data_IF_574334034355
#
_entry.id   IF_574334034355
#
_cell.length_a   1.000
_cell.length_b   1.000
_cell.length_c   1.000
_cell.angle_alpha   90.00
_cell.angle_beta   90.00
_cell.angle_gamma   90.00
#
_symmetry.space_group_name_H-M   'P 1'
#
loop_
_entity.id
_entity.type
_entity.pdbx_description
1 polymer ?
#
# COMPACT_ATOMS: atom_id res chain seq x y z
N UNK A 1 6.88 -44.58 27.51
CA UNK A 1 7.04 -44.39 26.63
C UNK A 1 5.72 -43.38 25.87
N UNK A 2 4.76 -44.28 25.53
CA UNK A 2 3.58 -43.87 25.23
C UNK A 2 2.86 -42.38 25.83
N UNK A 3 2.79 -42.55 26.69
CA UNK A 3 2.33 -40.87 26.93
C UNK A 3 3.28 -39.87 26.90
N UNK A 4 4.41 -39.75 26.80
CA UNK A 4 5.04 -38.74 26.32
C UNK A 4 4.84 -37.92 24.82
N UNK A 5 5.13 -38.95 23.57
CA UNK A 5 4.76 -38.80 22.71
C UNK A 5 3.31 -38.10 22.51
N UNK A 6 2.31 -38.61 23.38
CA UNK A 6 0.96 -38.35 23.36
C UNK A 6 0.53 -36.83 23.79
N UNK A 7 1.27 -36.34 24.90
CA UNK A 7 1.80 -35.19 25.08
C UNK A 7 1.93 -34.35 24.50
N UNK A 8 3.09 -34.71 23.74
CA UNK A 8 4.31 -33.86 22.64
C UNK A 8 3.08 -33.45 21.57
N UNK A 9 2.39 -33.80 20.52
CA UNK A 9 1.87 -33.77 19.65
C UNK A 9 0.65 -32.54 20.16
N UNK A 10 -0.28 -33.13 21.24
CA UNK A 10 -0.80 -32.09 21.72
C UNK A 10 -0.61 -30.70 22.09
N UNK A 11 0.41 -30.51 22.91
CA UNK A 11 1.09 -29.11 22.82
C UNK A 11 1.32 -28.29 21.61
N UNK A 12 1.89 -29.41 20.84
CA UNK A 12 2.15 -28.19 19.40
C UNK A 12 1.30 -27.91 18.56
N UNK A 13 -0.21 -28.52 19.13
CA UNK A 13 -1.15 -27.85 17.81
C UNK A 13 -2.14 -27.02 18.81
N UNK A 14 -1.97 -27.34 20.71
CA UNK A 14 -2.51 -26.11 21.51
C UNK A 14 -1.59 -25.01 20.82
N UNK A 15 -0.48 -24.81 20.72
CA UNK A 15 0.08 -23.71 20.55
C UNK A 15 0.07 -23.26 19.36
N UNK A 16 -0.11 -23.88 17.82
CA UNK A 16 -0.32 -23.36 17.06
C UNK A 16 -2.17 -22.39 16.64
N UNK A 17 -2.86 -23.54 17.50
CA UNK A 17 -4.36 -23.52 17.47
C UNK A 17 -4.45 -21.73 18.44
N UNK A 18 -4.09 -21.67 19.39
CA UNK A 18 -4.03 -20.51 20.49
C UNK A 18 -3.45 -19.19 19.85
N UNK A 19 -2.12 -19.37 18.75
CA UNK A 19 -1.36 -18.58 18.28
C UNK A 19 -2.73 -18.15 17.25
N UNK A 20 -3.15 -18.94 16.13
CA UNK A 20 -4.28 -18.42 15.24
C UNK A 20 -5.87 -17.73 15.89
N UNK A 21 -6.09 -18.90 17.08
CA UNK A 21 -7.23 -18.19 17.40
C UNK A 21 -7.06 -16.74 18.02
N UNK A 22 -5.86 -16.41 18.48
CA UNK A 22 -5.25 -15.01 19.03
C UNK A 22 -5.04 -14.47 17.76
N UNK A 23 -4.34 -14.55 16.63
CA UNK A 23 -4.54 -13.96 15.32
C UNK A 23 -5.77 -12.98 15.33
N UNK A 24 -6.49 -13.84 14.74
CA UNK A 24 -8.15 -13.51 14.60
C UNK A 24 -8.73 -12.90 15.64
N UNK A 25 -9.02 -13.30 16.80
CA UNK A 25 -9.78 -12.26 17.71
C UNK A 25 -9.50 -11.52 18.41
N UNK A 26 -8.03 -11.14 18.43
CA UNK A 26 -7.10 -10.20 19.00
C UNK A 26 -7.87 -8.81 18.70
N UNK A 27 -8.47 -8.83 17.40
CA UNK A 27 -8.48 -7.57 16.45
C UNK A 27 -10.06 -7.17 17.13
N UNK A 28 -10.70 -7.90 17.46
CA UNK A 28 -12.20 -7.75 17.98
C UNK A 28 -12.46 -7.24 19.86
N UNK A 29 -11.02 -7.33 20.43
CA UNK A 29 -11.46 -6.45 21.86
C UNK A 29 -11.50 -7.65 22.69
N UNK A 30 -11.40 -8.77 22.07
CA UNK A 30 -11.60 -10.29 23.27
C UNK A 30 -9.99 -10.75 23.66
N UNK A 31 -10.37 -10.38 24.94
CA UNK A 31 -9.19 -11.00 25.78
C UNK A 31 -7.99 -12.22 25.27
N UNK A 32 -7.05 -11.90 25.25
CA UNK A 32 -6.32 -13.19 25.26
C UNK A 32 -6.32 -14.61 25.55
N UNK A 33 -6.45 -15.35 24.73
CA UNK A 33 -6.59 -16.96 24.77
C UNK A 33 -5.39 -17.60 25.29
N UNK A 34 -5.21 -17.89 26.65
CA UNK A 34 -4.14 -18.40 27.47
C UNK A 34 -4.30 -19.90 26.60
N UNK A 35 -5.36 -21.08 26.58
CA UNK A 35 -5.32 -22.37 26.15
C UNK A 35 -6.60 -22.61 25.56
N UNK A 36 -6.63 -23.17 24.30
CA UNK A 36 -7.84 -23.75 23.77
C UNK A 36 -8.45 -24.54 24.48
N UNK A 37 -8.08 -25.22 25.33
CA UNK A 37 -9.15 -26.22 26.18
C UNK A 37 -10.50 -25.79 27.04
N UNK A 38 -9.22 -24.41 27.89
CA UNK A 38 -10.55 -24.00 28.22
C UNK A 38 -11.20 -21.98 27.93
N UNK A 39 -10.00 -21.96 27.06
CA UNK A 39 -10.11 -20.39 26.34
C UNK A 39 -11.07 -20.16 25.42
N UNK A 40 -11.40 -21.07 24.58
CA UNK A 40 -12.67 -20.96 23.46
C UNK A 40 -13.81 -21.42 23.98
N UNK A 41 -14.71 -19.91 25.20
CA UNK A 41 -15.26 -19.48 25.86
C UNK A 41 -16.46 -18.72 24.62
N UNK A 42 -18.11 -19.53 24.91
CA UNK A 42 -19.10 -19.84 23.83
C UNK A 42 -18.43 -17.66 23.18
N UNK A 43 -18.45 -16.74 23.74
CA UNK A 43 -18.05 -15.42 23.34
C UNK A 43 -16.73 -15.75 22.00
N UNK A 44 -15.70 -16.12 22.75
CA UNK A 44 -14.50 -16.67 21.78
C UNK A 44 -14.89 -16.97 20.44
N UNK A 45 -15.59 -18.16 20.56
CA UNK A 45 -15.48 -19.24 19.93
C UNK A 45 -16.58 -18.66 18.85
N UNK A 46 -17.97 -18.29 18.91
CA UNK A 46 -18.44 -17.42 18.66
C UNK A 46 -18.23 -16.43 17.21
N UNK A 47 -17.13 -15.07 17.99
CA UNK A 47 -16.35 -14.15 16.55
C UNK A 47 -15.30 -14.85 16.23
N UNK A 48 -14.48 -15.99 16.91
CA UNK A 48 -13.74 -17.03 16.24
C UNK A 48 -14.51 -17.45 14.77
N UNK A 49 -15.96 -18.01 14.83
CA UNK A 49 -16.54 -18.67 13.85
C UNK A 49 -17.40 -17.32 12.27
N UNK A 50 -17.99 -16.44 13.47
CA UNK A 50 -18.18 -15.67 12.34
C UNK A 50 -16.89 -14.63 11.42
N UNK A 51 -15.61 -14.68 11.97
CA UNK A 51 -14.40 -14.41 11.11
C UNK A 51 -14.10 -15.09 10.12
N UNK A 52 -14.33 -16.73 10.40
CA UNK A 52 -14.11 -17.57 9.31
C UNK A 52 -14.87 -18.11 8.26
N UNK A 53 -16.35 -17.57 8.49
CA UNK A 53 -17.81 -17.64 7.55
C UNK A 53 -17.85 -16.12 6.87
N UNK A 54 -17.20 -15.17 7.50
CA UNK A 54 -17.51 -13.95 7.01
C UNK A 54 -18.97 -12.97 7.23
N UNK A 55 -19.55 -13.95 8.11
CA UNK A 55 -20.90 -13.57 8.71
C UNK A 55 -21.26 -13.21 9.64
N UNK A 56 -22.22 -12.33 10.09
CA UNK A 56 -22.23 -12.51 11.30
C UNK A 56 -23.79 -13.50 12.08
N UNK A 57 -24.05 -14.11 12.59
CA UNK A 57 -25.05 -15.41 13.51
C UNK A 57 -26.06 -14.48 13.70
N UNK A 58 -25.89 -13.05 14.12
CA UNK A 58 -27.13 -12.30 14.41
C UNK A 58 -27.86 -12.32 15.36
N UNK A 59 -27.62 -13.67 16.35
CA UNK A 59 -27.91 -14.36 17.80
C UNK A 59 -26.94 -13.38 18.56
N UNK A 60 -27.88 -13.02 19.83
CA UNK A 60 -26.75 -12.97 21.20
C UNK A 60 -26.81 -14.14 21.68
N UNK A 61 -25.45 -14.12 22.50
CA UNK A 61 -25.73 -15.68 23.33
C UNK A 61 -26.47 -15.36 24.26
N UNK A 62 -27.05 -16.27 24.96
CA UNK A 62 -27.38 -16.57 26.05
C UNK A 62 -26.82 -16.05 27.38
N UNK A 63 -26.84 -14.94 28.57
CA UNK A 63 -26.33 -14.75 29.45
C UNK A 63 -26.25 -15.41 30.65
N UNK A 64 -26.87 -16.52 30.53
CA UNK A 64 -27.13 -17.42 31.89
C UNK A 64 -25.95 -17.89 32.02
N UNK A 65 -25.43 -18.44 33.41
CA UNK A 65 -24.32 -18.96 33.80
C UNK A 65 -24.35 -20.29 33.89
N UNK A 66 -23.75 -21.07 33.49
CA UNK A 66 -23.49 -22.59 33.63
C UNK A 66 -24.07 -23.61 32.24
N UNK A 67 -23.63 -24.74 32.72
CA UNK A 67 -23.39 -25.63 31.40
C UNK A 67 -24.29 -25.70 30.68
N UNK A 68 -25.56 -25.99 30.85
CA UNK A 68 -26.92 -25.63 30.16
C UNK A 68 -26.76 -24.59 28.97
N UNK A 69 -26.86 -23.28 29.20
CA UNK A 69 -26.68 -22.24 28.75
C UNK A 69 -25.43 -22.42 27.78
N UNK A 70 -24.06 -22.59 28.53
CA UNK A 70 -22.46 -23.11 27.48
C UNK A 70 -23.38 -24.35 26.40
N UNK A 71 -23.76 -25.21 26.72
CA UNK A 71 -24.27 -25.90 25.81
C UNK A 71 -25.22 -25.19 24.37
N UNK A 72 -26.36 -24.57 24.99
CA UNK A 72 -27.09 -24.04 23.80
C UNK A 72 -26.02 -22.88 23.00
N UNK A 73 -25.28 -22.38 23.68
CA UNK A 73 -24.53 -21.28 23.00
C UNK A 73 -23.98 -22.23 22.21
N UNK A 74 -23.10 -22.93 22.30
CA UNK A 74 -22.04 -23.68 21.54
C UNK A 74 -23.09 -24.76 20.25
N UNK A 75 -23.75 -25.35 20.81
CA UNK A 75 -24.67 -25.90 19.56
C UNK A 75 -25.72 -24.62 18.80
N UNK A 76 -25.75 -23.60 19.13
CA UNK A 76 -26.34 -22.35 17.75
C UNK A 76 -24.47 -21.98 17.24
N UNK A 77 -23.32 -22.06 17.59
CA UNK A 77 -22.55 -21.72 16.91
C UNK A 77 -21.88 -22.46 16.19
N UNK A 78 -22.09 -24.02 16.36
CA UNK A 78 -21.96 -25.30 15.61
C UNK A 78 -22.93 -25.41 14.35
N UNK A 79 -24.34 -24.82 14.88
CA UNK A 79 -24.96 -25.17 13.71
C UNK A 79 -25.01 -24.20 12.82
N UNK A 80 -24.08 -23.02 13.13
CA UNK A 80 -23.96 -21.85 11.90
C UNK A 80 -22.57 -22.42 11.30
N UNK A 81 -21.73 -22.72 11.62
CA UNK A 81 -20.57 -23.35 11.17
C UNK A 81 -21.29 -24.67 10.11
N UNK A 82 -22.13 -25.58 10.34
CA UNK A 82 -22.63 -26.55 10.05
C UNK A 82 -23.30 -25.78 8.40
N UNK A 83 -24.26 -24.89 8.81
CA UNK A 83 -25.22 -24.24 7.98
C UNK A 83 -24.45 -23.41 6.58
N UNK A 84 -22.93 -23.01 6.95
CA UNK A 84 -22.06 -22.19 5.82
C UNK A 84 -21.16 -23.57 5.55
N UNK A 85 -21.48 -24.62 5.47
CA UNK A 85 -20.50 -25.56 4.96
C UNK A 85 -19.48 -26.17 5.44
N UNK A 86 -19.33 -25.63 6.61
CA UNK A 86 -17.88 -26.05 7.65
C UNK A 86 -18.14 -27.27 8.77
N UNK A 87 -17.59 -27.94 8.19
CA UNK A 87 -17.43 -29.43 8.89
C UNK A 87 -16.62 -29.65 10.12
N UNK A 88 -17.52 -29.76 11.42
CA UNK A 88 -17.05 -29.72 12.82
C UNK A 88 -16.42 -31.15 13.19
N UNK A 89 -15.85 -31.89 12.72
CA UNK A 89 -15.20 -33.28 12.48
C UNK A 89 -15.74 -33.64 13.68
N UNK A 90 -17.21 -33.50 13.92
CA UNK A 90 -17.43 -34.38 14.97
C UNK A 90 -17.50 -34.09 16.37
N UNK A 91 -16.95 -32.69 16.76
CA UNK A 91 -17.32 -31.91 18.00
C UNK A 91 -18.75 -31.47 18.43
N UNK A 92 -19.09 -32.43 19.20
CA UNK A 92 -19.91 -31.50 19.87
C UNK A 92 -20.63 -30.27 21.02
N UNK A 93 -22.03 -29.92 21.14
CA UNK A 93 -21.67 -28.53 22.21
C UNK A 93 -21.51 -29.05 24.00
N UNK A 94 -21.99 -30.56 23.96
CA UNK A 94 -20.98 -31.02 25.27
C UNK A 94 -19.80 -31.26 25.39
N UNK A 95 -18.92 -31.51 24.17
CA UNK A 95 -17.63 -31.66 24.13
C UNK A 95 -16.87 -30.16 24.31
N UNK A 96 -17.38 -29.56 23.95
CA UNK A 96 -16.60 -27.41 24.12
C UNK A 96 -17.11 -27.28 25.47
N UNK A 97 -18.88 -27.54 26.11
CA UNK A 97 -18.91 -27.22 27.62
C UNK A 97 -18.72 -27.99 28.72
N UNK A 98 -17.58 -29.66 28.11
CA UNK A 98 -17.04 -30.05 29.39
C UNK A 98 -15.67 -30.68 28.86
N UNK A 99 -14.72 -29.67 29.06
CA UNK A 99 -13.44 -29.47 27.76
C UNK A 99 -12.58 -30.57 28.60
N UNK A 100 -12.93 -31.31 29.29
CA UNK A 100 -11.91 -31.93 30.18
C UNK A 100 -11.74 -32.97 29.73
N UNK A 101 -13.06 -33.72 29.44
CA UNK A 101 -13.47 -35.25 28.46
C UNK A 101 -13.79 -34.69 27.00
N UNK A 102 -14.21 -33.08 26.92
CA UNK A 102 -14.36 -32.73 25.47
C UNK A 102 -12.47 -32.31 24.90
N UNK A 103 -11.67 -32.22 25.29
CA UNK A 103 -10.25 -31.54 24.82
C UNK A 103 -9.71 -32.19 23.23
N UNK A 104 -10.10 -33.26 23.03
CA UNK A 104 -9.35 -34.42 21.90
C UNK A 104 -10.73 -34.09 21.16
N UNK A 105 -11.81 -33.88 21.16
CA UNK A 105 -12.67 -33.41 20.23
C UNK A 105 -12.50 -32.09 19.63
N UNK A 106 -12.14 -31.20 20.97
CA UNK A 106 -11.66 -29.63 20.27
C UNK A 106 -10.80 -29.52 19.41
N UNK A 107 -9.42 -30.42 19.76
CA UNK A 107 -8.06 -30.51 19.18
C UNK A 107 -8.47 -31.02 17.57
N UNK A 108 -9.21 -32.24 17.69
CA UNK A 108 -9.39 -32.74 15.76
C UNK A 108 -10.68 -31.17 15.27
N UNK A 109 -11.37 -31.09 16.04
CA UNK A 109 -12.19 -30.08 14.95
C UNK A 109 -11.80 -28.42 14.45
N UNK A 110 -10.38 -28.35 15.59
CA UNK A 110 -9.50 -26.68 15.77
C UNK A 110 -8.55 -27.11 14.32
N UNK A 111 -7.93 -28.67 14.35
CA UNK A 111 -7.08 -28.92 13.43
C UNK A 111 -7.61 -29.31 12.15
N UNK A 112 -9.14 -30.23 12.05
CA UNK A 112 -10.04 -29.66 10.59
C UNK A 112 -9.83 -28.55 10.16
N UNK A 113 -10.89 -27.21 10.98
CA UNK A 113 -10.48 -25.80 10.57
C UNK A 113 -9.64 -25.34 10.16
N UNK A 114 -7.71 -25.65 10.76
CA UNK A 114 -7.13 -24.96 10.80
C UNK A 114 -6.53 -25.57 9.13
N UNK A 115 -6.32 -26.95 8.99
CA UNK A 115 -6.41 -27.46 7.54
C UNK A 115 -7.15 -26.81 6.41
N UNK A 116 -8.42 -26.51 6.76
CA UNK A 116 -9.22 -25.77 5.65
C UNK A 116 -8.26 -24.73 5.43
N UNK A 117 -8.67 -23.56 6.77
CA UNK A 117 -8.63 -22.15 6.42
C UNK A 117 -7.22 -21.69 6.20
N UNK A 118 -6.30 -22.27 6.96
CA UNK A 118 -4.94 -21.70 7.04
C UNK A 118 -4.12 -22.77 6.07
N UNK A 119 -4.29 -23.98 5.44
CA UNK A 119 -3.58 -24.93 5.15
C UNK A 119 -4.11 -24.73 3.42
N UNK A 120 -4.97 -25.07 3.47
CA UNK A 120 -5.33 -24.73 1.80
C UNK A 120 -5.24 -23.54 1.31
N UNK A 121 -5.92 -22.38 2.13
CA UNK A 121 -5.70 -20.65 1.76
C UNK A 121 -4.41 -20.56 1.37
N UNK A 122 -3.63 -20.72 2.24
CA UNK A 122 -1.56 -20.39 2.01
C UNK A 122 -1.28 -21.67 1.05
N UNK A 123 -1.97 -22.66 0.44
CA UNK A 123 -1.19 -23.36 -0.24
C UNK A 123 -2.07 -22.93 -2.00
N UNK A 124 -3.33 -22.95 -2.06
CA UNK A 124 -3.75 -22.48 -3.11
C UNK A 124 -3.49 -20.86 -3.39
N UNK A 125 -3.60 -20.83 -4.85
CA UNK A 125 -3.95 -18.98 -5.21
C UNK A 125 -5.57 -19.29 -5.56
N UNK A 126 -6.00 -17.75 -5.05
CA UNK A 126 -7.03 -17.95 -5.03
C UNK A 126 -8.92 -17.99 -5.66
N UNK A 127 -8.55 -19.20 -6.37
CA UNK A 127 -9.30 -20.19 -7.04
C UNK A 127 -10.17 -20.84 -5.41
N UNK A 128 -11.73 -20.81 -5.46
CA UNK A 128 -12.33 -20.78 -4.57
C UNK A 128 -12.82 -22.36 -4.89
N UNK A 129 -12.33 -22.72 -5.78
CA UNK A 129 -12.53 -24.35 -5.49
C UNK A 129 -11.69 -25.19 -4.69
N UNK A 130 -12.45 -25.38 -3.35
CA UNK A 130 -11.49 -25.98 -2.45
C UNK A 130 -11.67 -27.23 -2.66
N UNK A 131 -10.00 -28.10 -2.98
CA UNK A 131 -10.38 -29.58 -3.30
C UNK A 131 -10.02 -30.15 -1.92
N UNK A 132 -11.60 -31.22 -2.26
CA UNK A 132 -11.70 -32.10 -0.39
C UNK A 132 -10.76 -32.39 -0.19
N UNK A 133 -10.26 -33.34 0.80
CA UNK A 133 -9.50 -35.31 1.58
C UNK A 133 -8.35 -35.00 0.97
N UNK A 134 -7.75 -36.08 1.29
CA UNK A 134 -6.39 -36.88 0.79
C UNK A 134 -5.21 -35.47 -0.12
N UNK A 135 -5.57 -34.87 -0.52
CA UNK A 135 -5.42 -33.74 -1.61
C UNK A 135 -4.85 -32.75 -0.71
N UNK A 136 -5.25 -32.59 0.09
CA UNK A 136 -4.99 -31.42 1.12
C UNK A 136 -3.43 -31.71 1.55
N UNK A 137 -3.18 -33.03 2.21
CA UNK A 137 -2.12 -33.39 2.99
C UNK A 137 -0.77 -33.04 2.11
N UNK A 138 -1.57 -34.03 0.30
CA UNK A 138 -0.16 -33.29 -0.44
C UNK A 138 0.36 -32.02 -0.81
N UNK A 139 -0.93 -30.93 -0.66
CA UNK A 139 -0.17 -29.81 -0.68
C UNK A 139 0.61 -29.18 -0.45
N UNK A 140 0.87 -28.91 1.18
CA UNK A 140 1.83 -28.67 1.89
C UNK A 140 3.21 -28.98 1.54
N UNK A 141 3.22 -30.37 1.26
CA UNK A 141 4.29 -31.46 1.25
C UNK A 141 4.87 -31.04 -0.44
N UNK A 142 3.63 -30.56 -1.33
CA UNK A 142 4.31 -30.07 -2.83
C UNK A 142 4.78 -28.73 -2.63
N UNK A 143 4.69 -28.10 -1.96
CA UNK A 143 4.77 -26.35 -1.27
C UNK A 143 6.13 -26.96 -0.85
N UNK A 144 6.46 -27.50 -0.18
CA UNK A 144 7.99 -27.79 0.57
C UNK A 144 8.62 -28.54 -0.80
N UNK A 145 8.20 -29.00 -1.32
CA UNK A 145 9.13 -29.63 -2.60
C UNK A 145 9.14 -28.69 -3.81
N UNK A 146 8.20 -27.86 -4.15
CA UNK A 146 8.48 -26.60 -4.94
C UNK A 146 9.41 -25.54 -4.32
N UNK A 147 8.87 -25.34 -2.68
CA UNK A 147 10.27 -24.43 -2.72
C UNK A 147 12.03 -25.08 -2.52
N UNK A 148 12.37 -26.48 -2.31
CA UNK A 148 13.00 -26.73 -1.94
C UNK A 148 13.85 -28.18 -3.16
N UNK A 149 12.99 -27.52 -4.62
CA UNK A 149 13.80 -28.57 -5.53
C UNK A 149 14.97 -27.47 -6.11
N UNK A 150 15.36 -26.47 -5.87
CA UNK A 150 16.69 -26.00 -6.22
C UNK A 150 17.92 -26.64 -5.33
N UNK A 151 17.71 -26.90 -4.33
CA UNK A 151 18.41 -27.68 -3.33
C UNK A 151 18.73 -29.49 -3.82
N UNK A 152 18.13 -29.87 -4.80
CA UNK A 152 18.29 -31.31 -4.70
C UNK A 152 17.26 -32.01 -3.56
N UNK A 153 16.58 -31.41 -2.97
CA UNK A 153 15.45 -32.08 -2.03
C UNK A 153 14.32 -32.31 -2.53
N UNK A 154 13.94 -33.59 -1.53
CA UNK A 154 12.31 -33.93 -1.61
C UNK A 154 11.54 -34.71 -0.57
N UNK A 155 10.92 -34.37 -0.16
CA UNK A 155 9.82 -34.94 1.15
C UNK A 155 9.15 -35.99 0.70
N UNK A 156 9.84 -37.33 0.98
CA UNK A 156 9.24 -38.78 0.49
C UNK A 156 8.49 -39.24 1.84
N UNK A 157 8.69 -39.06 2.84
CA UNK A 157 7.91 -39.43 3.65
C UNK A 157 7.84 -37.90 4.79
N UNK A 158 6.61 -37.48 5.40
CA UNK A 158 7.02 -36.27 6.40
C UNK A 158 7.20 -36.56 7.54
N UNK A 159 6.99 -37.65 7.90
CA UNK A 159 7.74 -38.09 9.60
C UNK A 159 9.20 -38.47 9.28
N UNK A 160 10.05 -38.35 8.43
CA UNK A 160 11.18 -39.04 8.42
C UNK A 160 12.32 -38.36 7.57
N UNK A 161 11.60 -37.53 6.41
CA UNK A 161 12.20 -36.49 5.74
C UNK A 161 12.95 -34.79 6.44
N UNK A 162 12.69 -34.78 7.92
CA UNK A 162 13.03 -33.76 8.12
C UNK A 162 14.26 -34.15 9.40
N UNK A 163 14.36 -35.11 9.27
CA UNK A 163 15.64 -35.59 10.72
C UNK A 163 16.82 -35.04 10.33
N UNK A 164 17.68 -35.11 9.03
CA UNK A 164 18.26 -34.78 8.78
C UNK A 164 18.47 -32.99 8.70
N UNK A 165 17.30 -32.03 9.23
CA UNK A 165 17.37 -30.80 9.02
C UNK A 165 17.44 -30.40 8.00
N UNK A 166 18.06 -31.22 6.48
CA UNK A 166 18.53 -30.50 5.40
C UNK A 166 17.01 -29.46 5.13
N UNK A 167 15.47 -29.94 4.86
CA UNK A 167 14.47 -29.33 4.45
C UNK A 167 14.44 -28.58 4.84
N UNK A 168 14.37 -28.57 5.84
CA UNK A 168 14.07 -26.57 6.90
C UNK A 168 15.29 -25.87 7.15
N UNK A 169 16.63 -26.31 6.83
CA UNK A 169 17.57 -25.19 6.35
C UNK A 169 17.07 -24.53 4.70
N UNK A 170 17.25 -25.73 4.23
CA UNK A 170 16.60 -25.36 2.62
C UNK A 170 15.34 -24.18 2.92
N UNK A 171 14.30 -24.30 3.57
CA UNK A 171 13.30 -23.50 3.35
C UNK A 171 13.65 -22.49 4.30
N UNK A 172 14.44 -22.02 5.46
CA UNK A 172 14.79 -21.04 6.05
C UNK A 172 15.82 -20.34 4.84
N UNK A 173 16.69 -20.75 4.27
CA UNK A 173 17.74 -20.29 3.30
C UNK A 173 17.14 -19.68 1.54
N UNK A 174 16.03 -20.32 1.21
CA UNK A 174 15.08 -20.42 0.46
C UNK A 174 14.30 -19.08 0.72
N UNK A 175 13.80 -18.69 1.69
CA UNK A 175 13.50 -17.27 2.56
C UNK A 175 14.69 -16.12 2.36
N UNK A 176 15.51 -16.73 3.18
CA UNK A 176 16.94 -15.93 3.27
C UNK A 176 18.00 -15.29 1.93
N UNK A 177 17.49 -15.93 0.78
CA UNK A 177 17.94 -15.54 -0.23
C UNK A 177 19.10 -16.37 -1.03
N UNK A 178 19.15 -17.76 -0.23
CA UNK A 178 20.15 -18.49 -0.41
C UNK A 178 21.77 -18.64 -0.53
N UNK A 179 21.63 -18.06 0.79
CA UNK A 179 23.07 -17.83 0.64
C UNK A 179 23.97 -18.98 2.20
N UNK A 180 22.91 -19.62 2.71
CA UNK A 180 23.87 -20.23 4.38
C UNK A 180 23.49 -21.67 3.64
N UNK A 181 22.90 -22.58 2.88
CA UNK A 181 22.52 -23.68 2.70
C UNK A 181 23.79 -24.56 2.51
N UNK A 182 24.58 -23.87 1.93
CA UNK A 182 26.27 -24.74 1.75
C UNK A 182 26.79 -24.84 2.86
N UNK A 183 26.65 -23.67 3.78
CA UNK A 183 28.10 -23.79 4.79
C UNK A 183 27.83 -25.02 5.77
N UNK A 184 26.78 -25.84 5.84
CA UNK A 184 26.20 -26.29 6.90
C UNK A 184 25.64 -27.74 6.07
N UNK A 185 26.45 -28.35 4.92
CA UNK A 185 26.02 -29.23 4.07
C UNK A 185 26.73 -30.36 5.09
N UNK A 186 28.13 -29.99 5.78
CA UNK A 186 29.13 -31.30 5.90
C UNK A 186 28.73 -31.20 7.46
N UNK A 187 28.21 -30.49 8.78
CA UNK A 187 27.60 -30.19 9.90
C UNK A 187 26.80 -31.49 10.25
N UNK A 188 26.43 -31.89 11.62
CA UNK A 188 26.14 -32.78 12.06
C UNK A 188 24.48 -32.77 11.74
N UNK A 189 23.73 -33.69 12.27
CA UNK A 189 22.30 -32.92 11.74
C UNK A 189 21.29 -32.24 12.83
N UNK A 190 21.88 -32.26 14.03
CA UNK A 190 21.75 -31.65 15.94
C UNK A 190 21.90 -30.35 15.30
N UNK A 191 23.27 -30.06 14.83
CA UNK A 191 23.46 -29.05 15.02
C UNK A 191 22.83 -27.92 13.42
N UNK A 192 22.52 -29.11 12.13
CA UNK A 192 21.91 -28.26 11.13
C UNK A 192 20.45 -27.93 11.45
N UNK A 193 19.64 -28.77 12.27
CA UNK A 193 18.07 -28.29 12.79
C UNK A 193 18.35 -27.16 13.72
N UNK A 194 19.04 -27.66 14.78
CA UNK A 194 19.22 -26.58 15.75
C UNK A 194 19.47 -25.07 15.33
N UNK A 195 20.29 -24.88 14.26
CA UNK A 195 20.58 -23.64 13.49
C UNK A 195 19.51 -23.11 12.48
N UNK A 196 18.82 -24.24 12.14
CA UNK A 196 17.77 -24.04 10.95
C UNK A 196 16.01 -22.99 11.88
N UNK A 197 16.22 -23.77 12.97
CA UNK A 197 14.98 -23.49 13.83
C UNK A 197 15.39 -21.99 14.49
N UNK A 198 16.85 -21.97 14.79
CA UNK A 198 17.10 -20.54 15.38
C UNK A 198 16.80 -19.32 14.45
N UNK A 199 17.19 -19.87 13.04
CA UNK A 199 17.25 -18.65 12.30
C UNK A 199 15.85 -18.79 11.66
N UNK A 200 14.71 -20.16 11.95
CA UNK A 200 13.51 -19.54 11.74
C UNK A 200 12.54 -18.70 13.04
N UNK A 201 13.10 -18.73 13.86
CA UNK A 201 12.73 -17.87 14.72
C UNK A 201 13.09 -16.34 14.66
N UNK A 202 14.74 -16.58 14.22
CA UNK A 202 15.58 -14.71 14.16
C UNK A 202 14.43 -14.17 13.19
N UNK A 203 14.22 -14.26 12.06
CA UNK A 203 14.62 -14.11 10.60
C UNK A 203 13.06 -14.31 9.95
N UNK A 204 12.17 -15.22 10.15
CA UNK A 204 10.78 -15.30 10.30
C UNK A 204 9.69 -15.23 11.23
N UNK A 205 9.70 -15.29 12.51
CA UNK A 205 9.02 -15.26 13.81
C UNK A 205 8.74 -16.22 13.86
N UNK A 206 9.04 -17.78 13.74
CA UNK A 206 8.25 -18.27 13.71
C UNK A 206 8.64 -19.27 15.41
N UNK A 207 8.07 -19.85 16.02
CA UNK A 207 8.12 -19.94 17.06
C UNK A 207 8.77 -21.32 17.23
N UNK A 208 9.42 -21.30 18.32
CA UNK A 208 9.85 -23.09 18.38
C UNK A 208 9.16 -24.44 18.82
N UNK A 209 8.47 -24.67 17.73
CA UNK A 209 7.54 -25.97 18.87
C UNK A 209 8.01 -27.23 18.91
N UNK A 210 9.03 -27.43 18.40
CA UNK A 210 9.53 -28.80 18.50
C UNK A 210 11.27 -28.60 18.63
N UNK A 211 12.13 -29.69 19.43
CA UNK A 211 12.98 -29.70 20.30
C UNK A 211 13.99 -30.45 19.17
N UNK A 212 14.87 -29.74 19.15
CA UNK A 212 16.29 -30.34 18.13
C UNK A 212 15.98 -32.13 18.03
N UNK A 213 16.04 -32.83 19.31
CA UNK A 213 16.18 -34.37 19.82
C UNK A 213 14.88 -34.64 19.20
N UNK A 214 13.88 -34.04 18.91
CA UNK A 214 12.31 -34.75 18.77
C UNK A 214 12.65 -34.55 16.93
N UNK A 215 12.89 -33.74 16.42
CA UNK A 215 13.05 -33.86 14.86
C UNK A 215 14.54 -34.91 14.43
N UNK A 216 15.79 -34.73 15.08
CA UNK A 216 16.36 -35.65 14.69
C UNK A 216 16.33 -36.82 14.70
N UNK A 217 15.44 -37.51 15.62
CA UNK A 217 15.12 -38.13 15.83
C UNK A 217 14.18 -39.19 15.33
N UNK A 218 12.98 -37.83 14.38
CA UNK A 218 11.77 -38.64 13.71
C UNK A 218 10.91 -39.24 14.74
N UNK A 219 10.95 -38.61 15.80
CA UNK A 219 9.37 -38.79 16.83
C UNK A 219 8.35 -37.48 16.50
N UNK A 220 8.43 -36.86 15.68
CA UNK A 220 7.38 -35.88 15.51
C UNK A 220 5.93 -36.74 14.65
N UNK A 221 5.15 -36.36 15.04
CA UNK A 221 3.60 -36.56 14.78
C UNK A 221 3.82 -35.75 13.31
N UNK A 222 3.12 -36.56 12.25
CA UNK A 222 3.13 -36.06 11.05
C UNK A 222 2.04 -34.50 10.78
N UNK A 223 1.12 -34.94 11.74
CA UNK A 223 0.18 -33.86 11.81
C UNK A 223 0.64 -32.33 12.70
N UNK A 224 1.47 -32.97 13.69
CA UNK A 224 2.38 -31.89 14.46
C UNK A 224 3.27 -30.84 13.15
N UNK A 225 4.11 -31.66 12.62
CA UNK A 225 5.17 -31.41 11.47
C UNK A 225 4.39 -30.97 10.48
N UNK A 226 3.23 -31.05 10.05
CA UNK A 226 2.48 -30.31 9.29
C UNK A 226 2.16 -28.69 9.62
N UNK A 227 1.28 -28.65 10.83
CA UNK A 227 0.80 -27.77 11.29
C UNK A 227 2.59 -27.02 11.53
N UNK A 228 3.79 -27.47 11.66
CA UNK A 228 4.86 -26.16 11.99
C UNK A 228 5.36 -26.10 10.81
N UNK A 229 5.33 -27.17 9.57
CA UNK A 229 6.27 -26.60 8.34
C UNK A 229 4.45 -25.55 7.20
N UNK A 230 3.80 -24.92 8.07
CA UNK A 230 2.53 -24.69 7.53
C UNK A 230 2.69 -22.95 7.57
N UNK A 231 3.09 -23.01 9.25
CA UNK A 231 3.48 -21.47 9.57
C UNK A 231 5.03 -20.88 8.85
N UNK A 232 5.53 -22.06 8.02
CA UNK A 232 6.25 -21.31 7.46
C UNK A 232 5.80 -20.70 5.10
N UNK A 233 4.85 -21.71 5.37
CA UNK A 233 4.22 -21.29 3.76
C UNK A 233 3.61 -19.96 4.27
N UNK A 234 2.90 -19.83 5.69
CA UNK A 234 2.24 -18.68 5.87
C UNK A 234 2.97 -17.36 5.86
N UNK A 235 4.24 -16.88 6.59
CA UNK A 235 5.50 -16.49 6.41
C UNK A 235 5.77 -16.28 4.78
N UNK A 236 6.09 -16.99 4.32
CA UNK A 236 6.50 -16.41 2.55
C UNK A 236 5.09 -16.13 1.76
N UNK A 237 3.78 -16.84 2.38
CA UNK A 237 2.99 -15.96 1.40
C UNK A 237 2.68 -14.52 2.07
N UNK A 238 2.66 -14.07 3.51
CA UNK A 238 2.99 -12.74 3.94
C UNK A 238 4.14 -11.63 3.15
N UNK A 239 5.18 -12.37 3.46
CA UNK A 239 6.50 -11.75 2.35
C UNK A 239 5.90 -11.86 0.71
N UNK A 240 5.38 -12.79 0.18
CA UNK A 240 5.38 -12.23 -0.82
C UNK A 240 4.08 -11.15 -1.32
N UNK A 241 2.80 -11.08 -0.05
CA UNK A 241 2.20 -10.31 -0.77
C UNK A 241 2.75 -8.79 -0.56
N UNK A 242 3.59 -8.73 0.18
CA UNK A 242 3.95 -7.79 0.64
C UNK A 242 5.45 -7.13 -0.23
N UNK A 243 6.25 -7.87 -1.13
CA UNK A 243 6.83 -7.70 -1.94
C UNK A 243 5.70 -7.03 -3.20
N UNK A 244 4.92 -7.80 -3.83
CA UNK A 244 3.75 -7.55 -4.61
C UNK A 244 3.45 -5.80 -4.51
N UNK A 245 3.23 -5.69 -3.31
CA UNK A 245 2.81 -4.35 -2.63
C UNK A 245 3.47 -3.29 -2.75
N UNK A 246 4.50 -3.40 -2.30
CA UNK A 246 6.17 -2.59 -2.48
C UNK A 246 6.38 -2.12 -3.91
N UNK A 247 5.96 -3.36 -5.06
CA UNK A 247 6.07 -3.18 -6.55
C UNK A 247 5.48 -2.30 -7.02
N UNK A 248 4.27 -2.49 -6.90
CA UNK A 248 2.92 -1.55 -6.79
C UNK A 248 3.18 0.07 -6.51
N UNK A 249 3.55 0.05 -5.42
CA UNK A 249 4.26 1.40 -4.61
C UNK A 249 5.22 1.93 -5.39
N UNK A 250 6.52 1.41 -5.49
CA UNK A 250 7.35 1.74 -6.58
C UNK A 250 7.14 2.20 -8.27
N UNK A 251 5.77 1.37 -8.66
CA UNK A 251 6.05 1.61 -9.77
C UNK A 251 4.36 2.72 -9.74
N UNK A 252 3.78 3.13 -9.10
CA UNK A 252 2.97 4.39 -8.89
C UNK A 252 3.62 5.49 -8.55
N UNK A 253 4.84 5.55 -7.76
CA UNK A 253 5.44 6.61 -7.52
C UNK A 253 6.43 7.21 -8.82
N UNK A 254 7.21 6.11 -9.88
CA UNK A 254 7.64 6.63 -11.46
C UNK A 254 6.69 7.13 -12.06
N UNK A 255 5.49 6.79 -11.73
CA UNK A 255 4.13 7.65 -12.88
C UNK A 255 3.89 9.04 -12.49
N UNK A 256 3.49 9.09 -10.78
CA UNK A 256 3.88 10.32 -10.12
C UNK A 256 4.71 11.10 -10.78
N UNK A 257 6.20 10.43 -10.24
CA UNK A 257 7.57 11.81 -10.98
C UNK A 257 7.50 11.81 -12.35
N UNK A 258 7.11 11.11 -13.10
CA UNK A 258 6.70 11.24 -14.46
C UNK A 258 5.78 12.18 -15.08
N UNK A 259 4.35 12.14 -14.29
CA UNK A 259 3.61 13.29 -14.19
C UNK A 259 4.12 14.35 -13.72
N UNK A 260 4.51 14.57 -12.64
CA UNK A 260 5.68 15.86 -12.29
C UNK A 260 6.53 16.67 -12.91
N UNK A 261 6.85 15.57 -13.42
CA UNK A 261 8.31 15.98 -14.59
C UNK A 261 7.48 17.26 -16.18
N UNK A 262 6.41 16.10 -16.27
CA UNK A 262 5.78 17.30 -17.83
C UNK A 262 4.94 18.11 -17.29
N UNK A 263 4.30 18.21 -15.90
CA UNK A 263 3.68 19.54 -15.93
C UNK A 263 4.74 20.61 -15.18
N UNK A 264 6.18 20.11 -14.67
CA UNK A 264 6.97 21.06 -14.42
C UNK A 264 7.74 21.19 -15.89
N UNK A 265 8.10 21.08 -17.04
CA UNK A 265 8.45 20.86 -18.32
C UNK A 265 7.07 22.25 -19.08
N UNK A 266 5.60 21.83 -18.84
CA UNK A 266 5.01 22.99 -19.18
C UNK A 266 4.95 24.24 -18.58
N UNK A 267 5.46 24.28 -16.98
CA UNK A 267 5.10 25.27 -16.27
C UNK A 267 6.25 26.02 -16.96
N UNK A 268 7.62 25.51 -16.85
CA UNK A 268 8.67 26.02 -17.91
C UNK A 268 8.71 26.98 -18.96
N UNK A 269 8.34 26.45 -19.75
CA UNK A 269 7.60 26.96 -21.02
C UNK A 269 6.60 27.48 -20.98
N UNK A 270 5.49 27.84 -20.57
CA UNK A 270 4.76 29.05 -20.12
C UNK A 270 4.85 29.81 -19.75
N UNK A 271 5.79 29.93 -18.53
CA UNK A 271 6.80 30.90 -18.09
C UNK A 271 7.44 31.81 -19.17
N UNK A 272 8.67 30.82 -19.84
CA UNK A 272 8.94 31.50 -21.24
C UNK A 272 8.24 32.27 -22.25
N UNK A 273 6.88 31.66 -22.57
CA UNK A 273 6.21 32.60 -23.49
C UNK A 273 5.70 33.17 -22.83
N UNK A 274 5.18 33.35 -21.31
CA UNK A 274 5.08 34.88 -20.61
C UNK A 274 5.70 36.19 -20.59
N UNK A 275 6.87 35.40 -20.54
CA UNK A 275 7.85 36.67 -20.70
C UNK A 275 8.26 37.41 -21.93
N UNK A 276 8.27 36.78 -22.90
CA UNK A 276 8.52 36.79 -24.38
C UNK A 276 6.88 37.94 -24.50
N UNK A 277 6.45 37.53 -24.42
CA UNK A 277 4.55 38.31 -24.19
C UNK A 277 4.98 40.17 -23.47
N UNK A 278 5.42 40.00 -22.06
CA UNK A 278 5.58 40.71 -21.24
C UNK A 278 6.52 42.04 -22.40
N UNK A 279 7.70 41.37 -22.82
CA UNK A 279 9.01 41.94 -23.47
C UNK A 279 8.22 42.74 -24.81
N UNK A 280 7.32 41.66 -25.85
CA UNK A 280 6.83 42.81 -27.18
C UNK A 280 5.80 43.31 -26.25
N UNK A 281 5.01 43.74 -25.68
CA UNK A 281 4.41 44.58 -24.79
C UNK A 281 4.67 46.03 -24.51
N UNK A 282 5.82 45.48 -23.55
CA UNK A 282 6.70 46.78 -23.42
C UNK A 282 6.98 47.34 -24.25
N UNK A 283 7.91 46.46 -26.03
CA UNK A 283 8.41 47.30 -26.89
C UNK A 283 7.08 48.18 -27.61
N UNK A 284 5.98 47.23 -27.65
CA UNK A 284 4.92 48.09 -28.35
C UNK A 284 4.77 49.22 -27.47
N UNK A 285 4.42 49.69 -26.08
CA UNK A 285 4.37 50.57 -25.21
C UNK A 285 5.55 51.68 -25.58
N UNK A 286 6.83 50.99 -25.57
CA UNK A 286 7.72 52.03 -25.89
C UNK A 286 7.23 52.87 -27.01
N UNK A 287 7.38 52.02 -28.35
CA UNK A 287 6.63 52.84 -29.57
C UNK A 287 5.75 53.37 -30.06
N UNK A 288 4.82 52.63 -29.50
CA UNK A 288 3.40 54.35 -28.78
C UNK A 288 3.94 55.50 -28.39
N UNK A 289 4.76 55.37 -27.37
CA UNK A 289 5.04 56.87 -26.86
C UNK A 289 6.52 57.48 -27.69
N UNK A 290 6.86 57.06 -28.43
CA UNK A 290 7.85 57.38 -29.08
C UNK A 290 6.93 58.33 -30.54
N UNK A 291 6.47 57.76 -30.87
CA UNK A 291 5.36 58.13 -32.01
C UNK A 291 4.00 58.98 -31.52
N UNK A 292 3.79 59.08 -29.96
CA UNK A 292 3.15 60.44 -29.17
C UNK A 292 3.61 61.23 -29.27
N UNK A 293 4.92 61.29 -28.87
CA UNK A 293 6.06 61.66 -28.34
C UNK A 293 6.58 62.54 -29.91
N UNK A 294 6.77 62.34 -30.60
CA UNK A 294 7.01 62.87 -32.06
C UNK A 294 5.91 63.32 -33.23
N UNK A 295 4.49 63.28 -32.42
CA UNK A 295 3.31 63.79 -33.19
C UNK A 295 3.48 65.36 -32.04
N UNK A 296 3.20 65.17 -30.95
CA UNK A 296 3.84 66.35 -29.97
C UNK A 296 4.46 67.42 -30.45
N UNK A 297 5.78 66.61 -30.95
CA UNK A 297 6.63 67.32 -31.79
C UNK A 297 6.58 68.46 -32.97
N UNK A 298 5.99 67.49 -33.98
CA UNK A 298 5.31 67.89 -34.99
C UNK A 298 4.31 68.80 -34.86
N UNK A 299 3.16 69.20 -34.05
CA UNK A 299 2.30 69.63 -33.82
C UNK A 299 2.95 71.09 -33.37
N UNK A 300 3.90 71.07 -32.55
CA UNK A 300 4.54 72.58 -31.70
C UNK A 300 5.31 72.98 -33.17
N UNK A 301 5.97 72.36 -33.93
CA UNK A 301 6.78 72.55 -35.07
C UNK A 301 5.87 73.34 -36.30
N UNK A 302 4.46 72.96 -36.12
CA UNK A 302 3.82 73.21 -37.12
C UNK A 302 3.37 74.55 -36.62
N UNK A 303 3.08 74.75 -35.47
CA UNK A 303 2.02 75.87 -34.72
C UNK A 303 3.34 76.84 -34.77
N UNK A 304 4.65 76.77 -34.34
CA UNK A 304 5.71 77.68 -34.61
C UNK A 304 5.57 77.98 -35.78
N UNK A 305 5.78 77.07 -36.95
CA UNK A 305 5.83 77.98 -38.33
C UNK A 305 4.67 78.51 -38.84
N UNK A 306 3.34 78.65 -38.46
CA UNK A 306 2.37 79.10 -38.34
C UNK A 306 2.45 80.79 -37.95
N UNK A 307 2.82 80.34 -36.38
CA UNK A 307 3.05 81.66 -35.69
C UNK A 307 4.32 82.66 -36.36
N UNK A 308 4.91 82.22 -36.57
CA UNK A 308 6.12 82.93 -37.88
C UNK A 308 5.59 83.63 -39.50
N UNK A 309 4.49 82.65 -39.98
CA UNK A 309 3.71 82.99 -40.91
C UNK A 309 2.95 84.43 -40.49
N UNK A 310 2.17 84.19 -39.38
CA UNK A 310 1.07 85.23 -38.86
C UNK A 310 2.30 86.97 -38.63
N UNK A 311 2.95 86.38 -38.11
CA UNK A 311 4.08 87.42 -37.50
C UNK A 311 4.50 88.51 -39.10
N UNK A 312 5.20 87.31 -39.94
CA UNK A 312 5.89 87.68 -41.46
C UNK A 312 4.26 88.67 -42.35
N UNK A 313 3.23 88.42 -42.14
CA UNK A 313 1.84 88.60 -42.44
C UNK A 313 1.59 90.57 -42.07
N UNK A 314 1.68 89.90 -40.51
CA UNK A 314 1.47 91.40 -39.87
C UNK A 314 2.62 92.50 -40.68
N UNK A 315 3.93 92.26 -40.48
CA UNK A 315 4.80 93.01 -40.67
C UNK A 315 4.63 93.43 -41.73
N UNK A 316 4.37 92.24 -43.13
CA UNK A 316 4.03 93.33 -44.49
C UNK A 316 2.58 93.83 -44.73
N UNK A 317 1.62 93.67 -43.42
CA UNK A 317 0.77 94.92 -44.02
C UNK A 317 0.94 96.06 -42.90
N UNK A 318 2.10 96.19 -42.50
CA UNK A 318 2.68 97.47 -41.45
C UNK A 318 3.48 98.05 -42.47
N UNK A 319 3.89 97.59 -43.02
CA UNK A 319 4.92 97.52 -44.30
C UNK A 319 4.09 98.39 -45.39
N UNK A 320 2.85 97.88 -45.73
CA UNK A 320 1.53 98.60 -47.01
C UNK A 320 1.27 99.64 -46.34
N UNK A 321 0.63 99.38 -44.83
CA UNK A 321 -0.10 100.47 -44.47
C UNK A 321 0.81 101.69 -44.18
N UNK A 322 2.36 101.26 -43.98
CA UNK A 322 3.41 103.13 -43.70
C UNK A 322 3.27 103.57 -45.32
N UNK A 323 3.45 102.73 -46.59
CA UNK A 323 3.91 103.17 -47.12
C UNK A 323 2.28 103.98 -48.29
N UNK A 324 1.51 103.13 -47.47
CA UNK A 324 -0.30 103.58 -47.90
C UNK A 324 -0.49 104.80 -47.52
N UNK A 325 0.22 105.38 -45.90
CA UNK A 325 0.34 106.84 -45.13
C UNK A 325 1.36 107.67 -45.85
N UNK A 326 2.37 107.00 -46.48
CA UNK A 326 3.58 107.66 -47.15
C UNK A 326 3.15 108.50 -48.63
N UNK A 327 2.13 107.76 -49.56
CA UNK A 327 1.31 107.92 -50.22
C UNK A 327 0.27 109.08 -50.32
N UNK A 328 -0.60 108.90 -49.38
CA UNK A 328 -1.54 109.89 -48.68
C UNK A 328 -1.07 111.26 -48.03
N UNK A 329 0.27 111.29 -47.93
CA UNK A 329 1.35 112.72 -47.11
C UNK A 329 1.27 113.46 -48.64
N UNK A 330 2.03 112.59 -49.50
CA UNK A 330 2.08 113.10 -50.43
C UNK A 330 1.59 113.45 -51.51
N UNK A 331 0.26 113.01 -51.63
CA UNK A 331 -1.14 113.60 -51.89
C UNK A 331 -1.42 115.13 -51.58
N UNK A 332 -1.54 114.79 -50.05
CA UNK A 332 -1.62 116.13 -49.69
C UNK A 332 -1.06 117.21 -49.45
N UNK A 333 0.63 117.08 -49.41
CA UNK A 333 1.67 117.94 -49.97
C UNK A 333 1.46 118.66 -50.97
N UNK A 334 1.04 117.44 -52.32
CA UNK A 334 0.47 117.73 -53.98
C UNK A 334 -0.66 119.05 -53.66
N UNK A 335 -1.72 118.68 -53.14
CA UNK A 335 -3.05 119.40 -53.14
C UNK A 335 -2.42 120.51 -52.36
N UNK A 336 -1.75 120.69 -51.03
CA UNK A 336 -1.29 122.20 -50.35
C UNK A 336 -0.57 123.06 -51.52
N UNK A 337 0.56 122.01 -51.90
CA UNK A 337 1.24 122.86 -53.58
C UNK A 337 0.27 123.56 -54.05
N UNK A 338 -0.94 122.80 -54.90
CA UNK A 338 -2.33 123.40 -55.52
C UNK A 338 -3.02 124.61 -55.02
N UNK A 339 -2.95 124.43 -53.79
CA UNK A 339 -4.23 125.42 -52.91
C UNK A 339 -2.94 126.62 -52.75
N UNK A 340 -1.40 126.83 -52.97
CA UNK A 340 -0.73 127.97 -52.51
C UNK A 340 -0.67 128.69 -53.88
N UNK A 341 -0.89 128.26 -55.12
CA UNK A 341 -1.28 128.52 -56.28
C UNK A 341 -2.37 129.57 -56.77
N UNK A 342 -3.40 129.57 -56.23
CA UNK A 342 -4.55 130.48 -55.78
C UNK A 342 -4.38 131.45 -55.64
#
# INVERSE_FOLDING_TARGET
MSNQNEQQWERVQEQVFRNWVNSLVSQKGIGVVNNIKTGLTPTCFKEFAEILVGKSIGKKLNNGNGRIYDINNYSEILGFLKENNIDVAGCSAENMADSESGYKFILGMMFSLYRKYCICRSVSDESNNFKTGNKVDSMIWDWVNEKVQGYGLHVDNPSTSFGDGRIILALVDSFMGNQIYQSYQNCTNEERVKKAIEMAHENMGIEELFSVDEIVRCQTDERAMMLYISLFSQVFKTKEMMDKQNMSYVSRERETEEVMKRQQQEIEEKEKLLKQQEQAFEEEKRAMNCNLQEQMEQQKIEHQRELERMKQEQENMRLEQEQLRQAQLKELEEQKQQMMKE
#
